data_IF_962092742966
#
_entry.id   IF_962092742966
#
_cell.length_a   1.000
_cell.length_b   1.000
_cell.length_c   1.000
_cell.angle_alpha   90.00
_cell.angle_beta   90.00
_cell.angle_gamma   90.00
#
_symmetry.space_group_name_H-M   'P 1'
#
loop_
_entity.id
_entity.type
_entity.pdbx_description
1 polymer ?
#
# COMPACT_ATOMS: atom_id res chain seq x y z
N UNK A 1 -5.51 17.01 -5.54
CA UNK A 1 -5.85 16.07 -5.97
C UNK A 1 -5.03 14.95 -4.99
N UNK A 2 -5.61 14.19 -4.44
CA UNK A 2 -4.85 13.31 -3.71
C UNK A 2 -3.85 12.30 -4.23
N UNK A 3 -2.77 11.92 -3.29
CA UNK A 3 -2.01 10.89 -3.46
C UNK A 3 -2.08 9.91 -3.64
N UNK A 4 -1.94 8.66 -4.36
CA UNK A 4 -2.21 7.18 -4.23
C UNK A 4 -0.31 6.88 -4.51
N UNK A 5 0.56 6.61 -3.26
CA UNK A 5 1.62 5.99 -3.41
C UNK A 5 1.61 4.28 -3.43
N UNK A 6 2.47 3.90 -3.92
CA UNK A 6 2.51 2.37 -4.00
C UNK A 6 4.13 1.96 -3.89
N UNK A 7 4.45 1.45 -2.04
CA UNK A 7 5.82 0.78 -1.96
C UNK A 7 6.06 -0.30 -2.56
N UNK A 8 6.61 -0.98 -3.60
CA UNK A 8 6.57 -2.44 -4.39
C UNK A 8 8.16 -2.60 -3.92
N UNK A 9 8.32 -4.16 -4.23
CA UNK A 9 9.49 -4.67 -3.70
C UNK A 9 9.70 -5.76 -3.71
N UNK A 10 10.39 -6.87 -3.46
CA UNK A 10 10.37 -8.00 -3.18
C UNK A 10 10.44 -8.49 -1.42
N UNK A 11 10.01 -9.62 -1.11
CA UNK A 11 10.41 -10.02 0.49
C UNK A 11 11.16 -9.48 1.28
N UNK A 12 12.09 -8.91 1.72
CA UNK A 12 13.41 -8.04 2.20
C UNK A 12 13.82 -7.60 1.38
N UNK A 13 13.39 -6.46 0.95
CA UNK A 13 13.78 -5.63 -0.34
C UNK A 13 13.93 -4.38 0.89
N UNK A 14 13.59 -4.17 2.45
CA UNK A 14 13.48 -3.43 3.20
C UNK A 14 11.72 -1.85 3.05
N UNK A 15 11.17 -2.51 2.30
CA UNK A 15 10.26 -1.78 2.08
C UNK A 15 8.98 -1.31 3.04
N UNK A 16 8.90 -1.98 4.53
CA UNK A 16 8.40 -1.62 5.41
C UNK A 16 9.17 -0.70 6.19
N UNK A 17 10.76 -0.88 6.14
CA UNK A 17 11.96 0.37 6.67
C UNK A 17 12.09 1.55 5.95
N UNK A 18 11.58 1.62 4.48
CA UNK A 18 11.10 2.69 3.97
C UNK A 18 10.44 3.24 4.58
N UNK A 19 9.15 2.28 4.57
CA UNK A 19 7.99 3.34 4.96
C UNK A 19 7.81 3.76 5.82
N UNK A 20 8.31 3.38 7.12
CA UNK A 20 8.05 3.44 8.79
C UNK A 20 9.38 5.27 8.74
N UNK A 21 9.86 5.05 7.79
CA UNK A 21 11.10 6.27 8.05
C UNK A 21 10.85 7.41 6.63
N UNK A 22 10.42 7.30 5.74
CA UNK A 22 10.06 8.25 4.98
C UNK A 22 8.58 8.76 5.01
N UNK A 23 7.55 7.57 4.51
CA UNK A 23 6.34 8.40 4.92
C UNK A 23 5.79 8.93 5.98
N UNK A 24 6.36 9.08 7.10
CA UNK A 24 5.68 9.98 8.51
C UNK A 24 6.43 11.53 8.02
N UNK A 25 7.17 11.71 7.02
CA UNK A 25 8.06 12.85 6.63
C UNK A 25 7.63 13.01 5.45
N UNK A 26 7.16 12.39 4.20
CA UNK A 26 7.03 13.12 2.88
C UNK A 26 5.31 12.85 2.86
N UNK A 27 4.49 11.87 3.63
CA UNK A 27 3.28 11.99 4.09
C UNK A 27 2.60 11.97 5.31
N UNK A 28 2.97 12.53 5.91
CA UNK A 28 2.51 12.26 7.34
C UNK A 28 0.86 12.47 7.67
N UNK A 29 0.11 12.66 6.36
CA UNK A 29 -1.59 12.51 6.77
C UNK A 29 -2.12 11.20 5.56
N UNK A 30 -0.98 10.76 5.24
CA UNK A 30 -1.58 9.90 3.84
C UNK A 30 -2.17 8.09 5.16
N UNK A 31 -2.98 7.64 4.78
CA UNK A 31 -3.54 6.29 5.28
C UNK A 31 -2.56 5.61 4.92
N UNK A 32 -1.60 4.85 5.95
CA UNK A 32 -0.71 3.79 5.54
C UNK A 32 -1.23 2.29 5.51
N UNK A 33 -0.98 1.46 4.69
CA UNK A 33 -2.05 0.32 4.31
C UNK A 33 -1.02 -0.85 3.66
N UNK A 34 -0.87 -1.46 5.02
CA UNK A 34 0.26 -2.96 4.97
C UNK A 34 -0.02 -3.83 5.67
N UNK A 35 -0.39 -5.31 4.47
CA UNK A 35 -0.93 -6.73 5.26
C UNK A 35 -0.29 -6.97 6.24
N UNK A 36 0.87 -6.87 6.57
CA UNK A 36 1.50 -7.30 8.13
C UNK A 36 1.07 -6.83 9.09
N UNK A 37 1.26 -5.27 8.77
CA UNK A 37 0.63 -4.82 9.83
C UNK A 37 -0.97 -5.03 10.19
N UNK A 38 -2.07 -5.08 9.37
CA UNK A 38 -3.21 -5.37 9.39
C UNK A 38 -3.45 -6.71 10.12
N UNK A 39 -2.15 -7.91 9.94
CA UNK A 39 -2.88 -9.50 10.04
C UNK A 39 -2.02 -9.23 11.95
N UNK A 40 -1.23 -8.46 12.53
CA UNK A 40 -0.85 -8.49 13.73
C UNK A 40 -1.99 -7.61 14.43
N UNK A 41 -3.51 -6.95 13.89
CA UNK A 41 -4.06 -6.03 14.49
C UNK A 41 -5.00 -6.75 15.65
N UNK A 42 -5.40 -7.92 14.91
CA UNK A 42 -6.38 -8.43 16.06
C UNK A 42 -6.92 -10.33 15.46
N UNK A 43 -7.01 -11.14 16.30
CA UNK A 43 -7.91 -12.12 15.77
C UNK A 43 -8.37 -12.98 14.66
N UNK A 44 -9.31 -11.67 14.22
CA UNK A 44 -9.98 -11.68 13.42
C UNK A 44 -9.38 -11.33 11.92
N UNK A 45 -8.02 -10.80 11.84
CA UNK A 45 -7.29 -10.17 10.64
C UNK A 45 -5.69 -11.55 11.13
N UNK A 46 -5.35 -12.43 11.82
CA UNK A 46 -4.30 -13.12 12.02
C UNK A 46 -4.31 -14.10 10.85
N UNK A 47 -5.01 -14.16 9.97
CA UNK A 47 -4.36 -15.19 8.58
C UNK A 47 -4.12 -13.88 7.36
N UNK A 48 -3.42 -14.59 6.72
CA UNK A 48 -3.05 -14.20 5.60
C UNK A 48 -4.00 -13.25 4.51
N UNK A 49 -5.09 -14.01 3.90
CA UNK A 49 -6.24 -14.18 3.33
C UNK A 49 -6.86 -12.90 4.22
N UNK A 50 -7.29 -13.06 5.81
CA UNK A 50 -8.18 -12.20 6.35
C UNK A 50 -7.63 -10.96 6.23
N UNK A 51 -5.99 -10.76 6.26
CA UNK A 51 -5.73 -9.37 6.11
C UNK A 51 -5.28 -8.77 5.04
N UNK A 52 -5.52 -9.47 4.07
CA UNK A 52 -5.55 -9.06 2.69
C UNK A 52 -7.26 -8.66 1.97
N UNK A 53 -8.05 -9.52 2.71
CA UNK A 53 -9.49 -8.75 2.42
C UNK A 53 -9.48 -7.83 3.17
N UNK A 54 -9.29 -7.30 4.47
CA UNK A 54 -9.38 -6.43 4.97
C UNK A 54 -8.59 -4.89 4.83
N UNK A 55 -7.12 -5.63 3.71
CA UNK A 55 -6.70 -4.44 3.49
C UNK A 55 -7.10 -3.78 2.08
N UNK A 56 -7.72 -4.47 1.46
CA UNK A 56 -8.47 -4.18 -0.22
C UNK A 56 -10.04 -3.57 0.82
N UNK A 57 -10.81 -3.63 1.76
CA UNK A 57 -11.90 -3.04 2.07
C UNK A 57 -11.28 -1.35 2.63
N UNK A 58 -9.92 -1.18 3.30
CA UNK A 58 -9.64 -0.22 4.01
C UNK A 58 -8.71 0.57 2.80
N UNK A 59 -8.33 -0.01 1.75
CA UNK A 59 -8.44 0.60 0.55
C UNK A 59 -9.25 1.36 0.00
N UNK A 60 -10.58 0.39 -0.02
CA UNK A 60 -11.81 1.21 -1.16
C UNK A 60 -12.59 1.95 -0.27
N UNK A 61 -12.15 1.82 0.95
CA UNK A 61 -12.79 2.94 2.07
C UNK A 61 -12.16 4.42 1.71
N UNK A 62 -10.70 4.47 1.89
CA UNK A 62 -9.90 5.25 1.53
C UNK A 62 -10.11 5.97 0.13
N UNK A 63 -10.40 5.62 -0.77
CA UNK A 63 -10.25 6.04 -2.27
C UNK A 63 -11.70 6.35 -2.64
N UNK A 64 -12.56 6.17 -1.67
CA UNK A 64 -14.10 6.40 -1.44
C UNK A 64 -14.36 7.56 -0.82
N UNK A 65 -13.45 7.61 0.24
CA UNK A 65 -13.07 9.51 1.04
C UNK A 65 -12.27 10.09 0.62
N UNK A 66 -11.72 9.53 -0.75
CA UNK A 66 -10.62 10.85 -1.74
C UNK A 66 -9.68 11.15 -0.84
N UNK A 67 -9.07 10.19 0.03
CA UNK A 67 -8.00 10.68 1.17
C UNK A 67 -6.48 10.37 0.05
N UNK A 68 -5.15 10.90 0.67
CA UNK A 68 -4.29 10.28 0.43
C UNK A 68 -3.73 9.03 0.77
N UNK A 69 -3.45 7.79 0.13
CA UNK A 69 -2.98 6.57 1.24
C UNK A 69 -1.56 6.11 0.45
N UNK A 70 -1.16 5.05 1.07
CA UNK A 70 0.13 4.35 0.61
C UNK A 70 -0.12 2.93 1.04
N UNK A 71 0.25 2.28 -0.17
CA UNK A 71 -0.01 0.74 0.04
C UNK A 71 0.98 0.02 -0.18
N UNK A 72 1.82 -1.13 1.22
CA UNK A 72 2.82 -1.37 0.45
C UNK A 72 2.75 -3.10 -0.58
N UNK A 73 2.98 -3.34 -1.04
CA UNK A 73 2.81 -4.44 -1.91
C UNK A 73 3.99 -5.36 -2.16
N UNK A 74 4.01 -6.27 -2.63
CA UNK A 74 5.24 -7.12 -4.02
C UNK A 74 5.06 -6.94 -4.97
N UNK A 75 3.93 -6.47 -5.76
CA UNK A 75 3.31 -7.02 -6.63
C UNK A 75 3.30 -8.30 -7.35
N UNK A 76 3.03 -8.99 -6.44
CA UNK A 76 3.02 -10.28 -7.08
C UNK A 76 2.06 -10.65 -7.83
N UNK A 77 0.97 -9.91 -7.78
CA UNK A 77 -0.43 -10.20 -8.15
C UNK A 77 -0.74 -8.93 -8.94
N UNK A 78 -1.83 -9.35 -10.23
CA UNK A 78 -2.48 -8.37 -10.85
C UNK A 78 -3.18 -7.32 -10.63
N UNK A 79 -3.56 -7.58 -9.25
CA UNK A 79 -4.76 -6.36 -8.87
C UNK A 79 -4.41 -5.34 -9.25
N UNK A 80 -3.31 -4.56 -8.75
CA UNK A 80 -3.03 -2.96 -9.64
C UNK A 80 -3.48 -2.73 -10.94
N UNK A 81 -3.03 -3.78 -11.74
CA UNK A 81 -3.02 -3.18 -13.21
C UNK A 81 -4.44 -2.16 -13.26
N UNK A 82 -5.30 -3.07 -13.09
CA UNK A 82 -7.14 -2.27 -13.15
C UNK A 82 -6.91 -0.90 -11.77
N UNK A 83 -6.66 -0.89 -10.41
CA UNK A 83 -6.83 -0.33 -9.58
C UNK A 83 -6.08 1.31 -10.45
N UNK A 84 -5.04 1.03 -10.45
CA UNK A 84 -3.79 2.39 -11.15
C UNK A 84 -4.57 3.39 -12.11
N UNK A 85 -5.04 2.56 -12.89
CA UNK A 85 -5.95 3.60 -13.89
C UNK A 85 -7.41 4.16 -13.38
N UNK A 86 -8.02 3.45 -12.17
CA UNK A 86 -9.18 3.86 -12.29
C UNK A 86 -8.94 4.78 -11.13
N UNK A 87 -7.77 4.81 -10.13
CA UNK A 87 -7.47 6.05 -9.27
C UNK A 87 -6.96 7.26 -10.31
N UNK A 88 -6.35 7.01 -11.30
CA UNK A 88 -6.00 8.53 -11.89
C UNK A 88 -7.22 8.76 -12.85
N UNK A 89 -8.10 7.80 -13.10
CA UNK A 89 -9.46 8.49 -13.51
C UNK A 89 -10.19 9.28 -12.30
N UNK A 90 -10.12 8.74 -11.46
CA UNK A 90 -10.59 9.47 -10.22
C UNK A 90 -9.75 10.60 -9.81
N UNK A 91 -9.01 10.91 -10.35
CA UNK A 91 -8.09 12.32 -10.09
C UNK A 91 -6.68 11.95 -8.98
N UNK A 92 -6.31 10.83 -9.03
CA UNK A 92 -5.22 10.72 -8.06
C UNK A 92 -3.88 11.05 -8.69
N UNK A 93 -3.11 11.64 -8.07
CA UNK A 93 -1.63 11.38 -8.91
C UNK A 93 -0.55 10.32 -8.35
N UNK A 94 -0.55 9.52 -8.99
CA UNK A 94 -0.02 8.01 -8.79
C UNK A 94 1.54 7.85 -8.64
N UNK A 95 2.12 7.75 -7.39
CA UNK A 95 3.40 7.36 -7.23
C UNK A 95 3.66 5.91 -6.98
N UNK A 96 4.28 5.01 -7.60
CA UNK A 96 5.27 3.75 -7.53
C UNK A 96 6.67 4.03 -7.09
N UNK A 97 7.13 3.87 -6.19
CA UNK A 97 8.66 3.60 -5.18
C UNK A 97 8.58 1.90 -5.41
N UNK A 98 9.82 1.51 -6.28
CA UNK A 98 10.14 -0.11 -6.16
C UNK A 98 11.23 -0.16 -5.45
N UNK A 99 11.47 -0.70 -4.52
CA UNK A 99 12.94 -1.03 -3.85
C UNK A 99 13.01 -2.43 -4.22
N UNK A 100 14.33 -2.76 -4.92
CA UNK A 100 15.59 -3.37 -5.26
C UNK A 100 16.71 -3.33 -4.42
N UNK A 101 17.11 -4.75 -4.20
CA UNK A 101 18.37 -4.78 -3.56
C UNK A 101 19.39 -5.74 -4.56
N UNK A 102 20.55 -5.50 -4.83
CA UNK A 102 21.15 -6.04 -5.14
C UNK A 102 21.44 -7.70 -5.32
N UNK A 103 21.30 -8.67 -6.05
CA UNK A 103 21.73 -10.11 -6.06
C UNK A 103 22.86 -10.48 -5.90
N UNK A 104 23.50 -10.87 -5.03
CA UNK A 104 24.70 -11.74 -5.28
C UNK A 104 25.03 -12.39 -6.16
#
# INVERSE_FOLDING_TARGET
MPDAIIIAGANGAGKTTFARHFVPMAFPNAVFLNADEIQAESATTASPLAAGRELIRRLEETVAAHRDFIVETTLSSNQYTKRIPAWQVEGYTVTLIFLEVPRA
#
